data_IF_887739191598
#
_entry.id   IF_887739191598
#
_cell.length_a   1.000
_cell.length_b   1.000
_cell.length_c   1.000
_cell.angle_alpha   90.00
_cell.angle_beta   90.00
_cell.angle_gamma   90.00
#
_symmetry.space_group_name_H-M   'P 1'
#
loop_
_entity.id
_entity.type
_entity.pdbx_description
1 polymer ?
#
# COMPACT_ATOMS: atom_id res chain seq x y z
N UNK A 1 -6.73 6.96 13.00
CA UNK A 1 -6.63 5.57 12.25
C UNK A 1 -8.03 5.06 13.41
N UNK A 2 -8.24 5.37 14.63
CA UNK A 2 -9.19 4.60 15.50
C UNK A 2 -10.28 4.70 15.48
N UNK A 3 -11.07 5.76 14.42
CA UNK A 3 -11.92 5.70 14.44
C UNK A 3 -12.68 4.88 13.22
N UNK A 4 -11.70 4.58 12.15
CA UNK A 4 -11.61 3.24 11.21
C UNK A 4 -12.22 1.67 11.71
N UNK A 5 -13.01 1.11 11.07
CA UNK A 5 -13.33 -0.19 11.42
C UNK A 5 -12.47 -1.46 10.55
N UNK A 6 -11.70 -0.65 10.10
CA UNK A 6 -10.89 -1.62 8.60
C UNK A 6 -10.15 -2.58 9.61
N UNK A 7 -10.11 -4.08 9.16
CA UNK A 7 -9.33 -5.28 9.79
C UNK A 7 -8.69 -5.71 8.56
N UNK A 8 -7.43 -5.19 8.57
CA UNK A 8 -6.17 -5.83 7.89
C UNK A 8 -5.00 -5.87 8.33
N UNK A 9 -4.13 -6.10 8.11
CA UNK A 9 -2.51 -6.26 8.54
C UNK A 9 -1.98 -5.11 8.91
N UNK A 10 -2.42 -4.01 7.45
CA UNK A 10 -1.70 -2.83 7.24
C UNK A 10 -2.27 -2.09 8.03
N UNK A 11 -3.75 -1.67 8.00
CA UNK A 11 -4.29 -1.37 9.24
C UNK A 11 -3.99 -1.60 10.80
N UNK A 12 -3.87 -2.50 11.45
CA UNK A 12 -3.49 -2.96 12.47
C UNK A 12 -2.12 -2.70 13.08
N UNK A 13 -1.13 -2.93 12.13
CA UNK A 13 0.38 -2.60 11.88
C UNK A 13 -0.03 -0.55 12.52
N UNK A 14 -0.55 0.07 11.51
CA UNK A 14 -0.31 1.20 11.98
C UNK A 14 -0.98 1.91 12.74
N UNK A 15 -2.11 1.28 13.71
CA UNK A 15 -3.27 1.11 14.36
C UNK A 15 -2.17 0.76 15.89
N UNK A 16 -1.33 -0.20 15.91
CA UNK A 16 -0.43 -0.60 17.10
C UNK A 16 0.67 0.67 17.07
N UNK A 17 1.24 1.10 15.89
CA UNK A 17 2.41 1.80 16.16
C UNK A 17 1.69 3.51 16.39
N UNK A 18 0.88 3.91 16.07
CA UNK A 18 0.45 5.22 17.15
C UNK A 18 -1.23 4.70 17.75
N UNK A 19 -1.00 4.18 19.20
CA UNK A 19 -1.88 3.93 20.20
C UNK A 19 -2.64 5.15 20.97
N UNK A 20 -1.84 6.25 20.26
CA UNK A 20 -2.67 7.53 21.43
C UNK A 20 -3.90 7.55 20.30
N UNK A 21 -4.92 7.76 21.24
CA UNK A 21 -6.46 8.24 21.03
C UNK A 21 -5.91 9.83 20.78
N UNK A 22 -7.56 10.32 20.07
CA UNK A 22 -7.92 11.73 20.04
C UNK A 22 -9.13 12.02 20.16
N UNK A 23 -9.61 13.17 21.13
CA UNK A 23 -11.31 13.44 21.17
C UNK A 23 -11.35 13.48 19.50
N UNK A 24 -10.95 13.30 19.02
CA UNK A 24 -11.97 13.91 17.81
C UNK A 24 -13.04 12.59 17.25
N UNK A 25 -14.33 13.09 17.04
CA UNK A 25 -15.04 12.67 16.35
C UNK A 25 -15.40 12.50 14.98
N UNK A 26 -15.06 11.30 14.22
CA UNK A 26 -15.70 11.29 12.82
C UNK A 26 -17.16 11.29 12.56
N UNK A 27 -17.46 12.32 12.13
CA UNK A 27 -18.54 12.95 11.33
C UNK A 27 -18.84 12.10 10.43
N UNK A 28 -18.00 11.18 9.17
CA UNK A 28 -18.57 10.39 8.91
C UNK A 28 -16.99 9.35 8.13
N UNK A 29 -16.75 8.21 7.95
CA UNK A 29 -15.77 7.20 8.00
C UNK A 29 -16.03 6.35 6.30
N UNK A 30 -15.05 6.15 5.55
CA UNK A 30 -14.95 5.63 4.71
C UNK A 30 -14.08 4.23 4.94
N UNK A 31 -14.55 3.12 5.06
CA UNK A 31 -13.80 1.75 5.10
C UNK A 31 -13.16 1.49 4.07
N UNK A 32 -11.25 1.06 4.48
CA UNK A 32 -10.70 0.46 3.15
C UNK A 32 -11.45 -0.38 1.97
N UNK A 33 -11.55 -0.24 0.76
CA UNK A 33 -11.75 -1.14 -0.66
C UNK A 33 -10.64 -1.31 -1.46
N UNK A 34 -10.77 -2.62 -1.73
CA UNK A 34 -9.05 -2.82 -2.81
C UNK A 34 -9.64 -1.97 -4.12
N UNK A 35 -10.90 -1.36 -4.66
CA UNK A 35 -10.95 -0.80 -5.97
C UNK A 35 -10.71 0.56 -5.40
N UNK A 36 -10.87 0.87 -3.94
CA UNK A 36 -10.16 2.63 -3.72
C UNK A 36 -8.58 2.45 -3.72
N UNK A 37 -8.54 2.03 -3.04
CA UNK A 37 -6.95 1.17 -2.24
C UNK A 37 -6.85 2.42 -0.93
N UNK A 38 -7.24 3.22 -0.46
CA UNK A 38 -7.91 3.82 0.80
C UNK A 38 -8.85 4.12 1.49
N UNK A 39 -8.64 4.65 2.78
CA UNK A 39 -10.07 4.22 3.73
C UNK A 39 -9.02 5.90 4.43
N UNK A 40 -10.71 6.65 4.88
CA UNK A 40 -10.35 7.79 5.93
C UNK A 40 -11.82 8.28 6.40
N UNK A 41 -11.87 8.93 6.86
CA UNK A 41 -12.38 9.58 7.84
C UNK A 41 -12.66 11.50 7.96
N UNK A 42 -13.61 12.19 7.95
CA UNK A 42 -14.20 13.04 8.25
C UNK A 42 -14.33 13.88 9.59
N UNK A 43 -13.77 14.35 9.91
CA UNK A 43 -13.89 14.96 11.98
C UNK A 43 -14.90 16.49 11.44
N UNK A 44 -15.61 16.90 10.83
CA UNK A 44 -15.86 18.66 10.48
C UNK A 44 -15.42 19.47 10.28
N UNK A 45 -15.22 20.63 11.43
CA UNK A 45 -14.23 21.65 11.24
C UNK A 45 -12.60 20.97 10.87
N UNK A 46 -12.36 20.34 11.05
CA UNK A 46 -10.99 20.18 11.12
C UNK A 46 -10.79 18.98 9.62
N UNK A 47 -11.59 18.81 8.64
CA UNK A 47 -11.69 18.40 7.02
C UNK A 47 -11.86 16.74 7.38
N UNK A 48 -11.27 16.48 6.20
CA UNK A 48 -11.04 15.32 5.84
C UNK A 48 -9.61 14.37 6.10
N UNK A 49 -9.54 13.39 6.18
CA UNK A 49 -7.82 12.89 6.74
C UNK A 49 -8.12 11.07 5.70
N UNK A 50 -7.74 11.08 5.00
CA UNK A 50 -7.14 9.48 4.08
C UNK A 50 -5.62 9.01 4.32
N UNK A 51 -6.32 7.67 3.84
CA UNK A 51 -4.67 7.35 4.27
C UNK A 51 -4.58 5.94 3.46
N UNK A 52 -3.71 5.59 2.44
CA UNK A 52 -3.92 4.53 1.18
C UNK A 52 -2.78 4.86 0.39
N UNK A 53 -3.20 3.96 -0.91
CA UNK A 53 -2.19 4.31 -2.61
C UNK A 53 -2.08 5.67 -2.78
N UNK A 54 -0.78 6.27 -2.72
CA UNK A 54 -0.74 7.51 -3.13
C UNK A 54 -1.73 8.03 -4.73
N UNK A 55 -1.24 7.02 -5.45
CA UNK A 55 -1.96 7.07 -7.03
C UNK A 55 -2.92 7.01 -6.67
N UNK A 56 -4.32 6.59 -6.28
CA UNK A 56 -5.54 6.28 -6.15
C UNK A 56 -6.13 7.89 -5.33
N UNK A 57 -5.41 8.24 -4.85
CA UNK A 57 -5.68 9.74 -3.43
C UNK A 57 -5.18 10.96 -4.35
N UNK A 58 -4.56 11.03 -5.35
CA UNK A 58 -4.01 11.93 -5.88
C UNK A 58 -4.21 11.75 -7.22
N UNK A 59 -4.36 10.75 -7.79
CA UNK A 59 -4.07 10.54 -9.43
C UNK A 59 -2.60 10.94 -9.75
N UNK A 60 -3.17 11.95 -10.98
CA UNK A 60 -1.60 12.76 -11.58
C UNK A 60 -0.73 13.42 -10.70
N UNK A 61 -1.70 13.54 -10.13
CA UNK A 61 -0.51 15.14 -9.14
C UNK A 61 0.26 14.19 -8.41
N UNK A 62 0.34 13.09 -7.94
CA UNK A 62 1.12 11.93 -7.25
C UNK A 62 2.33 11.77 -8.12
N UNK A 63 2.17 12.06 -9.76
CA UNK A 63 3.83 12.08 -9.99
C UNK A 63 4.82 13.07 -9.41
N UNK A 64 4.67 14.17 -8.66
CA UNK A 64 5.70 15.22 -7.94
C UNK A 64 6.07 14.39 -6.89
N UNK A 65 5.87 13.27 -6.42
CA UNK A 65 5.61 12.45 -5.11
C UNK A 65 6.35 11.03 -5.59
N UNK A 66 6.25 10.54 -6.42
CA UNK A 66 6.95 9.34 -7.47
C UNK A 66 8.17 9.11 -6.83
N UNK A 67 9.83 9.72 -7.10
CA UNK A 67 10.28 9.69 -6.54
C UNK A 67 10.96 8.84 -5.64
N UNK A 68 10.78 10.08 -4.41
CA UNK A 68 10.59 9.54 -3.23
C UNK A 68 9.66 8.15 -3.01
N UNK A 69 8.83 7.86 -2.57
CA UNK A 69 7.90 6.84 -2.96
C UNK A 69 8.57 5.26 -3.98
N UNK A 70 9.79 5.70 -4.21
CA UNK A 70 10.37 4.49 -5.29
C UNK A 70 11.48 4.20 -4.85
N UNK A 71 12.09 5.33 -3.51
CA UNK A 71 12.95 5.24 -2.88
C UNK A 71 12.83 4.25 -1.27
N UNK A 72 11.59 4.79 -1.17
CA UNK A 72 11.37 3.76 0.21
C UNK A 72 10.88 2.53 -0.55
N UNK A 73 10.51 2.30 -1.91
CA UNK A 73 9.72 0.65 -2.64
C UNK A 73 10.64 0.15 -2.90
N UNK A 74 11.86 0.97 -3.37
CA UNK A 74 13.29 0.01 -3.12
C UNK A 74 13.91 -0.90 -2.12
N UNK A 75 13.44 -0.07 -0.57
CA UNK A 75 14.17 -0.82 0.55
C UNK A 75 13.19 -1.80 0.26
N UNK A 76 12.32 -1.77 0.64
CA UNK A 76 11.23 -3.25 0.71
C UNK A 76 9.93 -2.81 1.88
N UNK A 77 10.06 -1.37 1.22
CA UNK A 77 8.62 -0.46 2.57
C UNK A 77 7.61 -0.56 1.55
N UNK A 78 6.44 -0.56 2.06
CA UNK A 78 5.38 -0.15 1.17
C UNK A 78 4.94 0.85 2.35
N UNK A 79 4.61 2.34 0.93
CA UNK A 79 4.56 3.65 1.66
C UNK A 79 2.89 3.84 1.23
N UNK A 80 2.42 4.27 2.37
CA UNK A 80 1.31 4.86 2.66
C UNK A 80 1.23 6.32 2.37
N UNK A 81 0.42 7.18 1.53
CA UNK A 81 -0.26 8.17 1.42
C UNK A 81 -0.84 8.89 2.58
N UNK A 82 -0.67 9.47 3.42
CA UNK A 82 -1.51 10.71 4.41
C UNK A 82 -2.34 11.59 3.86
N UNK A 83 -3.17 11.61 3.55
CA UNK A 83 -3.77 13.29 2.86
C UNK A 83 -4.74 13.57 3.50
N UNK A 84 -5.05 15.12 3.14
CA UNK A 84 -6.02 16.23 4.15
C UNK A 84 -7.03 16.92 3.24
N UNK A 85 -7.86 17.26 3.49
CA UNK A 85 -8.78 18.36 2.55
C UNK A 85 -9.46 19.21 4.22
N UNK A 86 -9.73 20.13 3.75
CA UNK A 86 -10.69 21.15 4.36
C UNK A 86 -12.56 20.86 4.08
N UNK A 87 -12.56 20.01 3.10
CA UNK A 87 -13.56 19.80 2.79
C UNK A 87 -13.89 18.00 3.27
N UNK A 88 -15.49 17.63 3.24
CA UNK A 88 -16.26 16.70 3.81
C UNK A 88 -15.67 15.97 2.44
N UNK A 89 -16.22 14.47 2.45
CA UNK A 89 -16.55 13.31 1.04
C UNK A 89 -17.06 14.34 0.58
N UNK A 90 -17.36 13.79 -0.58
CA UNK A 90 -18.20 14.13 -2.15
C UNK A 90 -18.94 12.80 -1.79
N UNK A 91 -20.45 13.25 -2.93
CA UNK A 91 -21.45 12.11 -2.96
C UNK A 91 -20.92 10.95 -3.50
N UNK A 92 -21.56 9.48 -2.63
CA UNK A 92 -20.89 8.15 -3.11
C UNK A 92 -19.31 7.76 -2.90
N UNK A 93 -18.69 8.85 -1.10
CA UNK A 93 -17.62 8.60 -1.19
C UNK A 93 -16.19 8.93 -2.04
N UNK A 94 -16.60 9.75 -2.77
CA UNK A 94 -15.35 10.59 -3.88
C UNK A 94 -14.56 11.76 -3.07
N UNK A 95 -13.28 11.17 -2.96
CA UNK A 95 -12.63 12.10 -2.41
C UNK A 95 -12.88 13.78 -3.06
N UNK A 96 -12.11 14.90 -2.27
CA UNK A 96 -12.58 16.32 -2.56
C UNK A 96 -11.57 16.14 -3.39
N UNK A 97 -11.57 17.45 -4.34
CA UNK A 97 -10.99 17.80 -5.07
C UNK A 97 -9.59 18.65 -4.59
N UNK A 98 -9.68 19.16 -3.53
CA UNK A 98 -8.63 20.21 -2.95
C UNK A 98 -7.74 18.74 -1.49
N UNK A 99 -7.74 17.86 -1.75
CA UNK A 99 -7.09 17.02 -0.96
C UNK A 99 -5.64 16.91 -1.25
N UNK A 100 -4.72 17.60 -0.45
CA UNK A 100 -3.62 17.86 -0.64
C UNK A 100 -2.57 16.41 0.57
N UNK A 101 -1.50 16.18 0.17
CA UNK A 101 -0.24 15.10 1.15
C UNK A 101 -0.18 15.68 2.49
N UNK A 102 0.17 15.09 3.26
CA UNK A 102 0.45 15.52 4.33
C UNK A 102 1.61 14.77 5.15
N UNK A 103 2.18 13.48 4.46
CA UNK A 103 3.66 13.18 4.76
C UNK A 103 2.87 11.31 4.48
N UNK A 104 3.95 10.42 4.93
CA UNK A 104 3.90 9.10 4.44
C UNK A 104 4.23 7.83 5.51
N UNK A 105 3.48 7.30 5.63
CA UNK A 105 3.48 5.95 6.81
C UNK A 105 4.32 4.93 5.90
N UNK A 106 5.02 4.70 6.93
CA UNK A 106 6.31 3.18 6.17
C UNK A 106 5.85 2.26 7.03
N UNK A 107 5.80 0.63 6.31
CA UNK A 107 5.55 -0.67 6.52
C UNK A 107 6.47 -0.79 6.07
N UNK A 108 7.17 -1.69 6.98
CA UNK A 108 8.33 -2.83 6.60
C UNK A 108 7.92 -3.86 7.19
N UNK A 109 7.44 -4.87 5.18
CA UNK A 109 6.88 -6.24 6.36
C UNK A 109 8.47 -7.00 7.03
N UNK A 110 7.85 -7.98 7.89
CA UNK A 110 9.13 -8.78 8.54
C UNK A 110 8.82 -10.30 8.53
N UNK A 111 9.74 -10.57 7.29
CA UNK A 111 10.08 -11.63 6.80
C UNK A 111 9.99 -12.95 7.98
N UNK A 112 9.12 -14.10 7.89
CA UNK A 112 9.28 -15.43 8.52
C UNK A 112 10.64 -15.41 8.85
N UNK A 113 10.55 -15.66 9.93
CA UNK A 113 12.41 -16.57 10.12
C UNK A 113 12.45 -17.39 9.62
N UNK A 114 11.68 -18.55 9.04
CA UNK A 114 11.59 -19.71 8.64
C UNK A 114 11.59 -19.90 6.81
N UNK A 115 11.11 -18.95 6.20
CA UNK A 115 10.73 -18.57 5.17
C UNK A 115 11.85 -19.11 4.27
N UNK A 116 13.72 -17.83 4.64
CA UNK A 116 14.22 -18.50 3.76
C UNK A 116 14.59 -20.19 3.27
N UNK A 117 14.45 -20.57 4.60
CA UNK A 117 14.62 -22.35 4.82
C UNK A 117 14.08 -23.04 3.53
N UNK A 118 12.90 -22.78 4.08
CA UNK A 118 11.77 -22.79 3.43
C UNK A 118 11.85 -23.19 1.73
N UNK A 119 11.76 -21.90 1.71
CA UNK A 119 12.05 -21.15 0.42
C UNK A 119 13.00 -22.23 -0.64
N UNK A 120 14.69 -22.39 0.11
CA UNK A 120 15.99 -23.25 -0.66
C UNK A 120 15.75 -24.19 -0.39
N UNK A 121 14.48 -25.15 0.57
CA UNK A 121 14.37 -26.50 0.34
C UNK A 121 13.30 -26.54 -1.14
N UNK A 122 12.91 -25.32 -1.14
CA UNK A 122 11.87 -26.12 -2.90
C UNK A 122 12.74 -25.84 -3.92
N UNK A 123 13.72 -25.04 -3.93
CA UNK A 123 14.79 -24.73 -4.44
C UNK A 123 15.45 -25.78 -5.13
N UNK A 124 15.84 -26.38 -3.90
CA UNK A 124 16.53 -27.78 -3.87
C UNK A 124 15.72 -28.61 -4.58
N UNK A 125 14.68 -28.72 -4.53
CA UNK A 125 13.71 -29.74 -5.02
C UNK A 125 13.46 -30.04 -6.32
N UNK A 126 14.18 -28.59 -6.91
CA UNK A 126 13.89 -28.20 -8.63
C UNK A 126 12.21 -27.63 -8.82
N UNK A 127 11.32 -27.27 -7.80
CA UNK A 127 10.35 -26.43 -7.64
C UNK A 127 10.48 -24.81 -8.14
N UNK A 128 10.52 -24.35 -8.97
CA UNK A 128 10.26 -23.00 -9.14
C UNK A 128 9.10 -22.26 -8.74
N UNK A 129 9.50 -21.13 -8.03
CA UNK A 129 8.97 -20.38 -6.79
C UNK A 129 8.40 -18.77 -7.78
N UNK A 130 7.09 -18.36 -7.90
CA UNK A 130 6.88 -17.03 -8.44
C UNK A 130 6.09 -17.03 -7.27
N UNK A 131 6.00 -15.52 -7.16
CA UNK A 131 5.73 -14.46 -6.55
C UNK A 131 4.25 -13.58 -7.36
N UNK A 132 3.01 -13.57 -6.83
CA UNK A 132 1.99 -13.02 -7.54
C UNK A 132 1.32 -12.19 -6.41
N UNK A 133 1.40 -10.63 -6.53
CA UNK A 133 1.07 -10.03 -5.52
C UNK A 133 0.42 -8.66 -6.35
N UNK A 134 -0.77 -8.15 -5.54
CA UNK A 134 -0.87 -6.23 -6.15
C UNK A 134 -0.54 -5.40 -5.49
N UNK A 135 1.27 -5.40 -4.62
CA UNK A 135 1.35 -4.74 -4.19
C UNK A 135 2.71 -3.85 -5.55
N UNK A 136 2.98 -3.11 -5.30
CA UNK A 136 4.23 -2.22 -5.72
C UNK A 136 5.09 -2.83 -6.16
N UNK A 137 5.25 -3.61 -7.52
CA UNK A 137 6.28 -4.59 -7.91
C UNK A 137 7.75 -4.60 -7.13
N UNK A 138 8.61 -3.32 -7.01
CA UNK A 138 9.78 -2.71 -7.11
C UNK A 138 9.58 -3.42 -5.11
N UNK A 139 8.88 -3.12 -4.03
CA UNK A 139 8.82 -3.54 -2.97
C UNK A 139 8.57 -5.29 -2.78
N UNK A 140 7.76 -5.96 -3.96
CA UNK A 140 7.54 -7.45 -3.63
C UNK A 140 8.97 -7.80 -4.67
N UNK A 141 9.33 -7.51 -5.22
CA UNK A 141 10.83 -7.61 -5.64
C UNK A 141 11.81 -7.75 -4.52
N UNK A 142 12.13 -6.13 -4.14
CA UNK A 142 13.01 -6.48 -2.60
C UNK A 142 12.63 -7.31 -1.48
N UNK A 143 11.39 -7.73 -1.27
CA UNK A 143 10.63 -8.43 -0.21
C UNK A 143 11.50 -9.92 -0.35
N UNK A 144 10.95 -10.24 -2.08
CA UNK A 144 11.41 -11.91 -2.58
C UNK A 144 12.63 -12.23 -2.42
N UNK A 145 13.62 -10.92 -3.40
CA UNK A 145 15.28 -10.96 -2.69
C UNK A 145 15.54 -11.10 -1.18
N UNK A 146 15.22 -10.26 -0.37
CA UNK A 146 15.71 -10.62 1.09
C UNK A 146 15.24 -11.88 1.40
N UNK A 147 13.91 -12.24 1.50
CA UNK A 147 13.67 -14.03 1.33
C UNK A 147 14.09 -14.77 1.01
N UNK A 148 15.40 -14.57 -0.12
CA UNK A 148 16.13 -15.52 -0.75
C UNK A 148 15.32 -16.41 -2.09
N UNK A 149 14.30 -15.49 -2.58
CA UNK A 149 14.13 -16.09 -3.92
C UNK A 149 15.11 -15.93 -4.91
N UNK A 150 15.72 -16.76 -5.73
CA UNK A 150 16.61 -16.90 -6.97
C UNK A 150 15.62 -15.75 -8.11
N UNK A 151 16.27 -14.88 -9.07
CA UNK A 151 15.90 -14.32 -9.47
C UNK A 151 14.91 -13.24 -9.45
N UNK A 152 14.25 -12.73 -8.26
CA UNK A 152 13.95 -12.41 -7.31
C UNK A 152 13.52 -10.51 -8.54
N UNK A 153 14.27 -10.05 -9.03
CA UNK A 153 14.53 -9.11 -9.86
C UNK A 153 14.04 -9.14 -11.63
N UNK A 154 13.55 -10.13 -11.74
CA UNK A 154 13.05 -10.68 -12.91
C UNK A 154 11.47 -10.23 -12.34
N UNK A 155 10.55 -9.48 -12.60
CA UNK A 155 9.25 -8.73 -12.37
C UNK A 155 8.81 -8.48 -13.41
N UNK A 156 7.86 -8.72 -13.54
CA UNK A 156 6.93 -8.41 -14.56
C UNK A 156 5.59 -7.05 -13.70
N UNK A 157 5.35 -6.09 -13.49
CA UNK A 157 3.94 -5.11 -13.73
C UNK A 157 2.52 -5.89 -14.23
N UNK A 158 2.32 -6.30 -13.88
CA UNK A 158 1.14 -6.96 -14.48
C UNK A 158 0.01 -5.88 -15.24
N UNK A 159 0.37 -4.75 -14.88
CA UNK A 159 -0.86 -3.18 -15.33
C UNK A 159 -0.41 -3.22 -16.85
N UNK A 160 0.89 -3.61 -17.12
CA UNK A 160 1.64 -3.43 -18.67
C UNK A 160 1.45 -4.21 -19.82
N UNK A 161 0.50 -5.90 -18.97
CA UNK A 161 0.39 -6.78 -19.57
C UNK A 161 -1.14 -6.59 -20.46
N UNK A 162 -1.17 -6.39 -21.40
CA UNK A 162 -2.02 -5.94 -22.58
C UNK A 162 -2.68 -6.81 -22.97
N UNK A 163 -2.43 -8.15 -23.24
CA UNK A 163 -2.64 -9.35 -24.26
C UNK A 163 -2.51 -10.98 -23.79
N UNK A 164 -3.22 -11.80 -23.98
CA UNK A 164 -3.06 -13.00 -23.50
C UNK A 164 -1.31 -13.46 -23.70
N UNK A 165 -0.77 -12.94 -24.35
CA UNK A 165 0.48 -13.92 -25.31
C UNK A 165 1.78 -13.35 -24.64
N UNK A 166 1.56 -11.74 -24.31
CA UNK A 166 2.16 -10.86 -22.70
C UNK A 166 1.95 -11.94 -21.67
N UNK A 167 1.00 -12.24 -21.04
CA UNK A 167 0.81 -13.12 -19.93
C UNK A 167 1.84 -14.43 -19.91
N UNK A 168 1.54 -14.83 -20.79
CA UNK A 168 2.63 -16.63 -21.47
C UNK A 168 3.97 -16.37 -21.62
N UNK A 169 4.26 -14.96 -21.92
CA UNK A 169 5.42 -14.84 -22.34
C UNK A 169 6.26 -13.93 -20.70
N UNK A 170 5.96 -13.54 -19.53
CA UNK A 170 6.22 -13.22 -18.37
C UNK A 170 6.11 -14.69 -17.17
#
# INVERSE_FOLDING_TARGET
VQVLTDDNPTYNAVKAYFPGGSDWKAAATVPFSSARKWSGAYFGERGTYVMGAGEFILGERFGALREHTEEYAARGERVLLLAHSAKPFLENKVLPDDIEPVGFILISDKIRTEAPQTLRYFAEQGVKIKVISGDNPVTVSEVAKEAGIEDAEDYVDASTLTDEKALFAA
#
